data_IF_323281807670
#
_entry.id   IF_323281807670
#
_cell.length_a   1.000
_cell.length_b   1.000
_cell.length_c   1.000
_cell.angle_alpha   90.00
_cell.angle_beta   90.00
_cell.angle_gamma   90.00
#
_symmetry.space_group_name_H-M   'P 1'
#
loop_
_entity.id
_entity.type
_entity.pdbx_description
1 polymer ?
#
# COMPACT_ATOMS: atom_id res chain seq x y z
N UNK A 1 -35.37 41.30 -64.15
CA UNK A 1 -34.77 40.96 -63.17
C UNK A 1 -35.43 39.83 -62.37
N UNK A 2 -35.12 38.29 -62.80
CA UNK A 2 -35.52 37.31 -62.02
C UNK A 2 -34.23 37.01 -61.57
N UNK A 3 -34.58 36.75 -60.23
CA UNK A 3 -33.99 36.45 -59.00
C UNK A 3 -33.39 34.83 -58.61
N UNK A 4 -32.19 34.33 -58.91
CA UNK A 4 -31.59 33.09 -59.41
C UNK A 4 -32.06 32.75 -57.20
N UNK A 5 -32.19 31.93 -57.04
CA UNK A 5 -32.21 31.23 -55.55
C UNK A 5 -30.83 30.17 -55.98
N UNK A 6 -29.85 30.53 -55.43
CA UNK A 6 -28.74 29.34 -55.12
C UNK A 6 -29.13 28.57 -54.16
N UNK A 7 -29.28 27.15 -54.17
CA UNK A 7 -29.52 26.39 -52.93
C UNK A 7 -28.50 25.79 -52.51
N UNK A 8 -27.62 25.98 -51.67
CA UNK A 8 -26.50 25.47 -51.26
C UNK A 8 -26.57 24.28 -50.20
N UNK A 9 -26.82 23.41 -50.72
CA UNK A 9 -27.00 21.81 -50.21
C UNK A 9 -25.42 21.57 -49.46
N UNK A 10 -25.58 21.77 -48.35
CA UNK A 10 -24.31 21.65 -47.30
C UNK A 10 -23.83 20.27 -47.22
N UNK A 11 -22.98 19.22 -47.71
CA UNK A 11 -23.00 18.00 -47.27
C UNK A 11 -22.72 17.87 -45.99
N UNK A 12 -22.95 17.81 -44.92
CA UNK A 12 -22.41 16.96 -43.87
C UNK A 12 -21.78 16.01 -43.66
N UNK A 13 -20.09 16.13 -43.89
CA UNK A 13 -18.94 15.02 -43.64
C UNK A 13 -19.53 14.61 -42.09
N UNK A 14 -20.38 13.65 -41.76
CA UNK A 14 -20.56 12.52 -40.66
C UNK A 14 -18.98 12.06 -40.55
N UNK A 15 -17.80 12.45 -40.07
CA UNK A 15 -16.72 11.82 -40.06
C UNK A 15 -16.87 10.79 -38.80
N UNK A 16 -17.49 9.41 -39.82
CA UNK A 16 -17.38 8.33 -38.48
C UNK A 16 -16.15 8.16 -38.26
N UNK A 17 -15.94 8.20 -36.70
CA UNK A 17 -14.77 7.72 -35.93
C UNK A 17 -14.49 6.17 -36.09
N UNK A 18 -13.74 5.88 -36.95
CA UNK A 18 -13.03 4.02 -37.07
C UNK A 18 -12.81 3.86 -35.45
N UNK A 19 -13.55 2.58 -35.42
CA UNK A 19 -13.70 1.87 -33.92
C UNK A 19 -12.25 1.42 -34.18
N UNK A 20 -11.55 2.35 -32.77
CA UNK A 20 -9.81 1.82 -32.46
C UNK A 20 -9.59 0.48 -32.29
N UNK A 21 -9.24 -0.29 -33.06
CA UNK A 21 -9.43 -1.85 -32.68
C UNK A 21 -8.80 -1.38 -30.96
N UNK A 22 -9.55 -2.84 -30.37
CA UNK A 22 -8.88 -3.00 -28.40
C UNK A 22 -7.11 -3.71 -28.92
N UNK A 23 -6.58 -3.33 -27.98
CA UNK A 23 -5.29 -4.06 -28.19
C UNK A 23 -5.26 -5.45 -27.56
N UNK A 24 -4.44 -5.86 -28.42
CA UNK A 24 -4.41 -7.59 -28.54
C UNK A 24 -4.15 -7.84 -27.25
N UNK A 25 -4.84 -8.99 -26.76
CA UNK A 25 -4.92 -9.23 -25.11
C UNK A 25 -3.75 -11.03 -25.08
N UNK A 26 -2.91 -10.97 -25.00
CA UNK A 26 -2.42 -12.31 -23.99
C UNK A 26 -2.67 -12.87 -22.62
N UNK A 27 -3.67 -13.92 -22.33
CA UNK A 27 -3.97 -14.76 -20.79
C UNK A 27 -3.05 -15.45 -20.87
N UNK A 28 -2.24 -15.71 -19.81
CA UNK A 28 -0.97 -16.38 -19.25
C UNK A 28 -1.41 -17.27 -18.01
N UNK A 29 -1.58 -18.18 -18.04
CA UNK A 29 -2.45 -18.93 -16.98
C UNK A 29 -1.84 -20.21 -16.02
N UNK A 30 -1.46 -19.99 -14.88
CA UNK A 30 -0.73 -20.70 -14.08
C UNK A 30 -1.72 -22.41 -13.85
N UNK A 31 -1.24 -23.13 -13.90
CA UNK A 31 -1.48 -24.54 -14.14
C UNK A 31 -0.76 -25.98 -13.73
N UNK A 32 0.23 -25.16 -12.70
CA UNK A 32 1.25 -25.80 -11.97
C UNK A 32 0.31 -27.12 -11.05
N UNK A 33 1.18 -27.48 -10.26
CA UNK A 33 0.54 -28.52 -9.36
C UNK A 33 0.03 -28.04 -7.98
N UNK A 34 0.51 -26.70 -8.13
CA UNK A 34 0.08 -25.61 -6.77
C UNK A 34 -1.58 -25.30 -6.73
N UNK A 35 -2.32 -25.14 -7.83
CA UNK A 35 -3.46 -24.70 -8.68
C UNK A 35 -4.53 -25.95 -7.64
N UNK A 36 -3.81 -27.19 -7.52
CA UNK A 36 -4.58 -27.84 -6.65
C UNK A 36 -4.81 -27.87 -5.19
N UNK A 37 -4.06 -26.49 -4.72
CA UNK A 37 -4.39 -26.39 -3.22
C UNK A 37 -6.08 -25.59 -3.24
N UNK A 38 -6.96 -25.33 -1.68
CA UNK A 38 -7.96 -24.98 -1.80
C UNK A 38 -8.20 -23.63 -1.58
N UNK A 39 -9.29 -23.15 -2.03
CA UNK A 39 -9.74 -21.80 -0.93
C UNK A 39 -11.36 -22.38 -0.43
N UNK A 40 -11.10 -21.94 0.46
CA UNK A 40 -12.70 -22.21 0.81
C UNK A 40 -13.30 -23.76 0.75
N UNK A 41 -12.53 -24.66 0.19
CA UNK A 41 -12.92 -25.93 0.07
C UNK A 41 -12.76 -26.38 -1.40
N UNK A 42 -12.93 -25.34 -2.39
CA UNK A 42 -13.21 -25.36 -4.14
C UNK A 42 -11.25 -25.19 -4.14
N UNK A 43 -11.00 -25.82 -5.17
CA UNK A 43 -9.89 -25.94 -5.72
C UNK A 43 -9.23 -24.18 -6.30
N UNK A 44 -8.06 -24.01 -6.59
CA UNK A 44 -7.84 -22.36 -7.00
C UNK A 44 -8.29 -23.03 -8.73
N UNK A 45 -7.75 -23.89 -9.38
CA UNK A 45 -8.08 -23.84 -10.49
C UNK A 45 -9.75 -24.00 -10.78
N UNK A 46 -10.07 -24.46 -10.65
CA UNK A 46 -11.73 -24.74 -10.76
C UNK A 46 -11.96 -23.13 -10.59
N UNK A 47 -11.92 -22.35 -9.52
CA UNK A 47 -12.02 -21.38 -9.50
C UNK A 47 -11.27 -19.93 -10.56
N UNK A 48 -10.24 -20.36 -10.95
CA UNK A 48 -9.69 -19.86 -11.97
C UNK A 48 -10.48 -19.92 -13.29
N UNK A 49 -10.31 -21.25 -13.72
CA UNK A 49 -11.44 -21.76 -15.13
C UNK A 49 -12.88 -20.79 -14.88
N UNK A 50 -13.06 -21.51 -13.59
CA UNK A 50 -15.07 -20.67 -13.99
C UNK A 50 -15.01 -18.71 -14.04
N UNK A 51 -14.06 -18.14 -13.11
CA UNK A 51 -13.79 -16.87 -13.66
C UNK A 51 -13.47 -16.40 -14.71
N UNK A 52 -11.90 -16.91 -15.48
CA UNK A 52 -11.86 -16.41 -16.90
C UNK A 52 -12.71 -16.76 -17.93
N UNK A 53 -13.67 -17.57 -17.38
CA UNK A 53 -14.62 -18.09 -18.71
C UNK A 53 -16.09 -17.00 -18.14
N UNK A 54 -16.01 -16.73 -17.42
CA UNK A 54 -16.72 -15.36 -17.09
C UNK A 54 -15.85 -13.96 -17.91
N UNK A 55 -14.78 -14.02 -17.52
CA UNK A 55 -14.09 -12.52 -18.28
C UNK A 55 -14.11 -13.08 -19.52
N UNK A 56 -14.12 -13.82 -20.33
CA UNK A 56 -14.34 -14.32 -21.34
C UNK A 56 -15.62 -13.89 -22.41
N UNK A 57 -16.92 -13.61 -21.36
CA UNK A 57 -17.60 -13.15 -21.93
C UNK A 57 -18.05 -11.83 -22.20
N UNK A 58 -17.39 -10.80 -21.20
CA UNK A 58 -17.02 -9.67 -21.24
C UNK A 58 -15.74 -8.88 -22.04
N UNK A 59 -15.02 -9.84 -22.86
CA UNK A 59 -14.30 -9.20 -23.33
C UNK A 59 -14.81 -8.81 -25.06
N UNK A 60 -14.45 -7.58 -25.56
CA UNK A 60 -14.72 -6.82 -27.34
C UNK A 60 -14.36 -7.68 -28.04
N UNK A 61 -15.78 -7.85 -29.32
CA UNK A 61 -15.87 -8.73 -30.35
C UNK A 61 -14.37 -8.34 -31.43
N UNK A 62 -14.05 -7.54 -31.41
CA UNK A 62 -12.72 -6.73 -31.91
C UNK A 62 -11.88 -7.11 -31.58
N UNK A 63 -11.08 -7.60 -30.11
CA UNK A 63 -10.36 -8.02 -29.89
C UNK A 63 -9.77 -9.50 -30.12
N UNK A 64 -8.39 -9.29 -30.35
CA UNK A 64 -7.67 -10.51 -30.88
C UNK A 64 -7.10 -10.78 -29.12
N UNK A 65 -7.26 -12.44 -29.33
CA UNK A 65 -6.79 -13.39 -27.98
C UNK A 65 -6.35 -13.79 -28.02
N UNK A 66 -5.12 -14.84 -27.03
CA UNK A 66 -4.59 -15.50 -27.05
C UNK A 66 -4.04 -16.21 -25.49
N UNK A 67 -4.32 -17.71 -25.45
CA UNK A 67 -4.08 -18.19 -24.09
C UNK A 67 -2.86 -19.07 -23.90
N UNK A 68 -1.92 -18.49 -23.14
CA UNK A 68 -0.69 -19.20 -23.11
C UNK A 68 -0.88 -19.94 -21.74
N UNK A 69 -0.37 -21.32 -21.29
CA UNK A 69 -0.97 -21.90 -19.82
C UNK A 69 0.53 -22.56 -19.90
N UNK A 70 1.09 -23.02 -18.71
CA UNK A 70 2.07 -24.03 -18.02
C UNK A 70 1.79 -24.65 -17.41
N UNK A 71 3.04 -25.93 -16.94
CA UNK A 71 2.68 -26.69 -16.02
C UNK A 71 0.80 -27.61 -15.91
N UNK A 72 0.35 -27.47 -17.17
CA UNK A 72 -0.54 -28.33 -17.03
C UNK A 72 -0.66 -30.15 -17.61
N UNK A 73 0.63 -30.11 -18.61
CA UNK A 73 0.67 -31.64 -19.17
C UNK A 73 1.91 -32.60 -18.35
N UNK A 74 2.62 -31.88 -18.16
CA UNK A 74 4.50 -32.52 -17.74
C UNK A 74 4.65 -32.34 -16.07
N UNK A 75 4.95 -33.37 -15.42
CA UNK A 75 5.38 -33.43 -14.21
C UNK A 75 6.70 -33.01 -13.90
N UNK A 76 7.05 -32.05 -13.40
CA UNK A 76 8.37 -31.90 -12.50
C UNK A 76 9.16 -30.70 -14.32
N UNK A 77 8.50 -30.58 -15.47
CA UNK A 77 9.33 -30.17 -16.35
C UNK A 77 9.06 -28.71 -16.53
N UNK A 78 10.12 -27.85 -16.53
CA UNK A 78 9.96 -26.30 -16.69
C UNK A 78 10.45 -26.07 -18.00
N UNK A 79 9.99 -26.80 -19.53
CA UNK A 79 9.28 -26.80 -20.35
C UNK A 79 7.78 -26.77 -20.97
N UNK A 80 7.24 -26.91 -20.13
CA UNK A 80 5.79 -27.14 -20.36
C UNK A 80 5.07 -25.99 -19.98
N UNK A 81 5.77 -25.81 -20.97
CA UNK A 81 4.54 -24.07 -21.77
C UNK A 81 3.75 -24.47 -22.94
N UNK A 82 2.60 -24.07 -23.35
CA UNK A 82 1.87 -24.50 -24.32
C UNK A 82 1.27 -22.97 -24.64
N UNK A 83 1.19 -22.45 -25.79
CA UNK A 83 0.41 -21.63 -26.55
C UNK A 83 -0.51 -22.40 -27.29
N UNK A 84 -2.11 -22.65 -25.85
CA UNK A 84 -3.03 -23.56 -26.00
C UNK A 84 -3.97 -22.76 -26.84
N UNK A 85 -4.02 -21.62 -27.29
CA UNK A 85 -5.10 -20.56 -27.99
C UNK A 85 -4.26 -19.99 -28.70
N UNK A 86 -3.83 -19.40 -29.78
CA UNK A 86 -3.03 -18.92 -30.79
C UNK A 86 -3.81 -17.65 -31.03
N UNK A 87 -2.23 -16.31 -31.51
CA UNK A 87 -3.38 -14.98 -31.12
C UNK A 87 -4.29 -15.13 -32.26
N UNK A 88 -5.52 -14.60 -32.44
CA UNK A 88 -6.33 -14.42 -33.40
C UNK A 88 -7.53 -13.91 -33.09
N UNK A 89 -8.75 -13.71 -33.89
CA UNK A 89 -9.96 -13.52 -33.62
C UNK A 89 -11.00 -14.14 -32.11
N UNK A 90 -11.14 -13.41 -31.44
CA UNK A 90 -11.75 -13.94 -30.12
C UNK A 90 -13.13 -15.13 -30.70
N UNK A 91 -13.08 -16.26 -30.49
CA UNK A 91 -13.51 -17.82 -30.42
C UNK A 91 -14.11 -17.82 -28.83
N UNK A 92 -15.18 -17.36 -28.38
CA UNK A 92 -15.66 -17.37 -27.02
C UNK A 92 -15.87 -18.69 -26.50
N UNK A 93 -16.56 -19.80 -27.41
CA UNK A 93 -16.54 -21.06 -27.07
C UNK A 93 -15.75 -21.73 -27.04
N UNK A 94 -14.51 -21.28 -28.55
CA UNK A 94 -13.62 -22.38 -28.12
C UNK A 94 -12.48 -22.26 -26.78
N UNK A 95 -12.22 -20.56 -26.69
CA UNK A 95 -11.88 -20.68 -25.49
C UNK A 95 -12.29 -21.15 -24.41
N UNK A 96 -12.84 -20.72 -24.18
CA UNK A 96 -13.80 -21.36 -22.44
C UNK A 96 -13.73 -23.14 -22.55
N UNK A 97 -13.85 -23.37 -23.67
CA UNK A 97 -13.40 -25.16 -23.75
C UNK A 97 -12.21 -25.45 -23.55
N UNK A 98 -11.07 -24.47 -23.93
CA UNK A 98 -9.74 -24.83 -23.68
C UNK A 98 -9.56 -24.73 -22.48
N UNK A 99 -9.81 -23.53 -22.00
CA UNK A 99 -9.51 -23.24 -20.36
C UNK A 99 -9.85 -23.77 -19.42
N UNK A 100 -11.15 -24.46 -19.93
CA UNK A 100 -11.86 -25.48 -18.74
C UNK A 100 -10.80 -26.82 -18.70
N UNK A 101 -10.44 -27.37 -20.38
CA UNK A 101 -9.78 -28.88 -20.12
C UNK A 101 -8.77 -28.29 -19.47
N UNK A 102 -7.94 -27.70 -18.36
CA UNK A 102 -6.17 -27.32 -18.32
C UNK A 102 -6.10 -28.16 -17.70
N UNK A 103 -5.84 -28.19 -16.13
CA UNK A 103 -5.46 -28.96 -15.31
C UNK A 103 -3.78 -29.83 -15.02
N UNK A 104 -4.20 -28.78 -13.53
CA UNK A 104 -2.59 -28.61 -12.85
C UNK A 104 -1.43 -30.18 -12.89
N UNK A 105 -0.46 -29.77 -13.54
CA UNK A 105 0.59 -31.44 -12.99
C UNK A 105 1.89 -30.60 -12.41
N UNK A 106 2.42 -29.77 -13.17
CA UNK A 106 4.05 -29.51 -13.59
C UNK A 106 4.50 -28.36 -12.51
N UNK A 107 5.41 -27.86 -13.04
CA UNK A 107 6.04 -26.44 -12.32
C UNK A 107 5.67 -25.36 -13.18
N UNK A 108 5.89 -24.53 -12.20
CA UNK A 108 5.60 -22.27 -12.80
C UNK A 108 7.41 -22.09 -13.51
N UNK A 109 6.96 -22.07 -14.61
CA UNK A 109 8.22 -21.93 -15.45
C UNK A 109 7.55 -20.23 -16.00
N UNK A 110 7.25 -19.25 -15.24
CA UNK A 110 6.49 -18.15 -15.19
C UNK A 110 7.35 -17.08 -15.87
N UNK A 111 8.61 -17.01 -16.28
CA UNK A 111 9.42 -16.54 -17.42
C UNK A 111 9.56 -16.85 -18.34
N UNK A 112 9.51 -18.35 -19.20
CA UNK A 112 9.77 -18.58 -20.18
C UNK A 112 8.29 -18.50 -20.67
N UNK A 113 7.47 -18.51 -19.80
CA UNK A 113 5.97 -18.43 -20.23
C UNK A 113 5.41 -17.25 -20.53
N UNK A 114 6.05 -16.21 -19.98
CA UNK A 114 6.21 -14.35 -20.46
C UNK A 114 6.49 -14.21 -21.60
N UNK A 115 8.03 -15.24 -21.75
CA UNK A 115 8.74 -14.89 -23.20
C UNK A 115 8.41 -15.32 -24.32
N UNK A 116 7.25 -16.74 -24.33
CA UNK A 116 6.37 -17.18 -24.90
C UNK A 116 5.44 -15.80 -25.58
N UNK A 117 4.51 -15.27 -24.84
CA UNK A 117 3.58 -14.12 -24.80
C UNK A 117 4.30 -13.27 -25.23
N UNK A 118 5.24 -12.50 -24.93
CA UNK A 118 6.23 -11.56 -25.71
C UNK A 118 6.44 -11.82 -26.67
N UNK A 119 6.45 -12.99 -27.51
CA UNK A 119 6.74 -13.63 -28.89
C UNK A 119 5.80 -13.43 -30.13
N UNK A 120 4.51 -13.73 -28.77
CA UNK A 120 3.03 -13.34 -29.91
C UNK A 120 2.73 -11.67 -30.07
N UNK A 121 3.12 -10.98 -29.27
CA UNK A 121 2.58 -9.49 -29.19
C UNK A 121 3.78 -8.79 -29.91
N UNK A 122 4.73 -9.16 -30.30
CA UNK A 122 6.46 -8.77 -30.76
C UNK A 122 6.44 -8.26 -32.07
N UNK A 123 6.44 -6.71 -32.51
CA UNK A 123 5.84 -6.35 -33.56
C UNK A 123 4.68 -5.80 -34.35
N UNK A 124 3.48 -6.39 -33.21
CA UNK A 124 2.09 -6.15 -33.29
C UNK A 124 1.31 -4.80 -33.13
N UNK A 125 2.13 -3.73 -32.04
CA UNK A 125 1.58 -3.00 -31.49
C UNK A 125 1.55 -2.66 -30.17
N UNK A 126 0.95 -2.32 -29.72
CA UNK A 126 0.11 -2.08 -27.97
C UNK A 126 -0.64 -3.26 -28.03
N UNK A 127 -0.44 -3.94 -26.62
CA UNK A 127 -1.06 -5.50 -26.38
C UNK A 127 -0.87 -5.65 -25.01
N UNK A 128 -1.88 -5.68 -24.24
CA UNK A 128 -2.16 -6.13 -23.20
C UNK A 128 -1.55 -7.63 -22.86
N UNK A 129 -0.97 -7.73 -21.54
CA UNK A 129 -0.77 -9.33 -21.46
C UNK A 129 -1.21 -9.28 -19.67
N UNK A 130 -1.80 -10.44 -19.51
CA UNK A 130 -2.27 -10.82 -17.94
C UNK A 130 -2.09 -11.85 -17.72
N UNK A 131 -1.20 -12.18 -16.75
CA UNK A 131 -0.67 -13.26 -15.80
C UNK A 131 -1.46 -13.65 -14.66
N UNK A 132 -1.99 -14.77 -14.50
CA UNK A 132 -2.73 -15.19 -13.48
C UNK A 132 -1.80 -16.27 -12.68
N UNK A 133 -1.16 -16.14 -11.42
CA UNK A 133 0.03 -17.64 -11.16
C UNK A 133 -0.55 -17.32 -9.44
N UNK A 134 -0.31 -18.28 -8.58
CA UNK A 134 -0.74 -18.65 -7.46
C UNK A 134 0.79 -19.09 -6.99
N UNK A 135 2.09 -18.83 -7.45
CA UNK A 135 2.96 -18.74 -6.62
C UNK A 135 3.89 -18.11 -7.50
N UNK A 136 5.12 -18.27 -7.14
CA UNK A 136 6.96 -17.92 -7.61
C UNK A 136 6.91 -18.59 -8.56
N UNK A 137 8.36 -17.88 -9.68
CA UNK A 137 9.07 -18.82 -10.51
C UNK A 137 9.80 -20.19 -9.73
N UNK A 138 9.66 -21.17 -10.54
CA UNK A 138 10.36 -22.47 -9.91
C UNK A 138 11.39 -23.00 -10.75
N UNK A 139 11.20 -22.58 -11.75
CA UNK A 139 12.45 -23.07 -13.01
C UNK A 139 13.61 -21.82 -12.85
N UNK A 140 13.76 -21.04 -11.90
CA UNK A 140 15.17 -20.29 -12.25
C UNK A 140 15.31 -19.40 -13.16
N UNK A 141 14.22 -19.28 -13.60
CA UNK A 141 14.20 -17.66 -14.45
C UNK A 141 13.53 -16.35 -13.80
N UNK A 142 14.14 -15.02 -14.33
CA UNK A 142 13.41 -13.88 -13.57
C UNK A 142 12.50 -13.12 -14.51
N UNK A 143 11.16 -13.42 -14.35
CA UNK A 143 10.49 -12.54 -15.03
C UNK A 143 10.62 -10.88 -15.61
N UNK A 144 11.02 -10.74 -14.29
CA UNK A 144 10.73 -8.96 -13.97
C UNK A 144 12.32 -8.38 -14.85
N UNK A 145 13.05 -9.15 -15.16
CA UNK A 145 14.26 -9.03 -15.95
C UNK A 145 13.90 -9.15 -17.11
N UNK A 146 13.23 -10.28 -17.44
CA UNK A 146 12.59 -10.21 -19.16
C UNK A 146 11.76 -9.49 -19.85
N UNK A 147 10.86 -9.23 -18.91
CA UNK A 147 9.88 -7.86 -18.93
C UNK A 147 10.35 -6.33 -19.47
N UNK A 148 11.21 -6.50 -18.66
CA UNK A 148 12.30 -4.90 -18.80
C UNK A 148 12.81 -5.28 -20.01
N UNK A 149 13.82 -6.44 -20.42
CA UNK A 149 14.16 -6.25 -21.27
C UNK A 149 13.67 -6.23 -22.73
N UNK A 150 12.43 -6.97 -22.75
CA UNK A 150 11.09 -6.95 -23.79
C UNK A 150 10.79 -5.31 -24.16
N UNK A 151 10.47 -4.51 -23.10
CA UNK A 151 10.49 -3.33 -23.31
C UNK A 151 11.19 -2.35 -23.92
N UNK A 152 12.38 -2.58 -23.33
CA UNK A 152 13.73 -2.46 -23.77
C UNK A 152 14.02 -2.38 -25.30
N UNK A 153 13.49 -3.23 -25.86
CA UNK A 153 13.76 -3.81 -27.23
C UNK A 153 12.42 -3.19 -28.42
N UNK A 154 11.74 -2.13 -27.25
CA UNK A 154 10.35 -1.78 -27.79
C UNK A 154 9.29 -2.36 -28.25
N UNK A 155 9.47 -3.80 -27.78
CA UNK A 155 7.74 -4.83 -27.62
C UNK A 155 7.11 -3.37 -26.97
N UNK A 156 6.05 -3.36 -27.49
CA UNK A 156 4.90 -2.63 -26.81
C UNK A 156 4.28 -3.17 -26.11
N UNK A 157 3.80 -3.91 -24.46
CA UNK A 157 3.16 -4.74 -23.92
C UNK A 157 2.62 -3.43 -22.85
N UNK A 158 1.92 -3.83 -22.42
CA UNK A 158 1.55 -3.73 -20.96
C UNK A 158 1.60 -5.14 -20.13
N UNK A 159 1.87 -5.26 -18.67
CA UNK A 159 1.66 -6.51 -17.93
C UNK A 159 1.34 -6.65 -17.00
N UNK A 160 -0.31 -7.16 -16.85
CA UNK A 160 -0.51 -6.73 -15.39
C UNK A 160 -0.48 -8.27 -14.65
N UNK A 161 -0.19 -8.80 -13.82
CA UNK A 161 0.13 -10.10 -12.67
C UNK A 161 -1.22 -9.99 -11.67
N UNK A 162 -1.99 -10.95 -12.00
CA UNK A 162 -2.67 -11.28 -10.37
C UNK A 162 -2.46 -12.73 -9.71
N UNK A 163 -1.75 -12.05 -8.83
CA UNK A 163 -1.44 -13.06 -7.31
C UNK A 163 -2.42 -14.23 -6.91
N UNK A 164 -3.18 -15.23 -7.14
CA UNK A 164 -3.94 -15.40 -6.93
C UNK A 164 -3.95 -16.44 -5.36
N UNK A 165 -4.52 -16.01 -4.47
CA UNK A 165 -3.86 -16.79 -2.99
C UNK A 165 -2.46 -17.03 -3.17
N UNK A 166 -1.47 -15.87 -2.94
CA UNK A 166 0.02 -16.13 -3.25
C UNK A 166 0.02 -15.19 -1.98
N UNK A 167 1.49 -16.15 -1.34
CA UNK A 167 2.10 -15.52 0.17
C UNK A 167 2.36 -13.95 0.12
N UNK A 168 2.31 -13.18 1.28
CA UNK A 168 3.13 -12.07 0.93
C UNK A 168 4.17 -12.16 1.00
N UNK A 169 5.11 -13.40 1.40
CA UNK A 169 6.82 -13.38 1.02
C UNK A 169 6.93 -13.42 -0.95
N UNK A 170 6.02 -13.92 -1.34
CA UNK A 170 6.12 -14.93 -2.52
C UNK A 170 6.02 -13.12 -3.87
N UNK A 171 5.53 -12.03 -2.80
CA UNK A 171 5.08 -10.98 -4.21
C UNK A 171 6.04 -10.32 -5.08
N UNK A 172 6.93 -10.13 -4.71
CA UNK A 172 7.94 -9.04 -4.79
C UNK A 172 8.06 -9.46 -6.45
N UNK A 173 8.50 -10.94 -6.46
CA UNK A 173 9.10 -10.74 -8.09
C UNK A 173 8.03 -10.71 -9.16
N UNK A 174 6.90 -10.90 -9.00
CA UNK A 174 6.12 -10.96 -9.94
C UNK A 174 5.43 -9.40 -9.83
N UNK A 175 5.10 -8.81 -9.16
CA UNK A 175 5.33 -7.43 -8.65
C UNK A 175 5.82 -6.61 -9.33
N UNK A 176 7.58 -7.01 -9.22
CA UNK A 176 8.13 -6.12 -10.05
C UNK A 176 7.81 -6.31 -11.68
N UNK A 177 8.09 -7.89 -12.09
CA UNK A 177 7.49 -7.94 -13.80
C UNK A 177 6.32 -6.91 -14.10
N UNK A 178 4.73 -6.75 -13.64
CA UNK A 178 4.07 -5.86 -13.81
C UNK A 178 4.27 -4.37 -13.70
N UNK A 179 5.26 -3.91 -12.72
CA UNK A 179 6.06 -3.25 -12.77
C UNK A 179 7.07 -2.72 -14.08
N UNK A 180 7.48 -3.69 -14.41
CA UNK A 180 8.42 -3.45 -15.46
C UNK A 180 7.61 -3.28 -16.89
N UNK A 181 6.27 -4.23 -16.66
CA UNK A 181 5.44 -4.05 -17.78
C UNK A 181 4.74 -2.77 -18.24
N UNK A 182 4.90 -1.89 -16.80
CA UNK A 182 3.95 -0.82 -17.04
C UNK A 182 2.73 -1.03 -16.84
N UNK A 183 2.03 -2.40 -16.19
CA UNK A 183 0.88 -2.63 -15.77
C UNK A 183 0.90 -2.47 -14.51
N UNK A 184 -0.58 -3.72 -13.59
CA UNK A 184 -1.01 -3.79 -12.33
C UNK A 184 -0.30 -5.18 -11.75
N UNK A 185 -0.14 -4.61 -10.51
CA UNK A 185 0.11 -6.15 -9.51
C UNK A 185 -1.28 -6.06 -8.98
N UNK A 186 -2.55 -7.28 -8.97
CA UNK A 186 -3.27 -7.36 -8.43
C UNK A 186 -3.29 -8.48 -7.48
N UNK A 187 -3.81 -8.44 -6.15
CA UNK A 187 -3.98 -10.14 -5.16
C UNK A 187 -5.48 -9.78 -5.21
N UNK A 188 -5.69 -11.98 -5.45
CA UNK A 188 -6.98 -12.04 -4.99
C UNK A 188 -6.59 -13.41 -4.66
N UNK A 189 -7.91 -13.20 -3.24
CA UNK A 189 -7.91 -14.31 -1.66
C UNK A 189 -9.12 -15.30 -2.63
N UNK A 190 -9.62 -14.76 -3.28
CA UNK A 190 -11.09 -15.86 -3.63
C UNK A 190 -11.63 -15.39 -4.85
N UNK A 191 -12.73 -16.30 -5.25
CA UNK A 191 -13.58 -16.40 -6.70
C UNK A 191 -13.91 -14.78 -7.29
N UNK A 192 -14.46 -13.73 -5.83
CA UNK A 192 -15.09 -12.30 -6.18
C UNK A 192 -14.22 -11.44 -6.48
N UNK A 193 -12.79 -11.75 -5.67
CA UNK A 193 -12.00 -10.99 -5.99
C UNK A 193 -10.92 -11.26 -6.85
N UNK A 194 -10.90 -12.25 -7.42
CA UNK A 194 -10.08 -12.72 -9.05
C UNK A 194 -10.68 -12.41 -10.38
N UNK A 195 -12.06 -12.04 -9.92
CA UNK A 195 -13.26 -11.57 -10.88
C UNK A 195 -12.74 -10.37 -11.00
N UNK A 196 -12.96 -9.36 -10.02
CA UNK A 196 -12.79 -7.57 -10.03
C UNK A 196 -11.45 -7.67 -10.40
N UNK A 197 -10.20 -8.10 -9.90
CA UNK A 197 -8.53 -8.09 -10.39
C UNK A 197 -8.59 -8.36 -12.07
N UNK A 198 -9.12 -9.54 -12.33
CA UNK A 198 -8.92 -9.37 -14.26
C UNK A 198 -9.90 -8.67 -14.98
N UNK A 199 -10.93 -8.44 -14.58
CA UNK A 199 -11.76 -7.30 -14.84
C UNK A 199 -10.90 -5.66 -14.61
N UNK A 200 -10.47 -5.68 -13.60
CA UNK A 200 -9.70 -4.04 -13.47
C UNK A 200 -8.49 -4.58 -14.75
N UNK A 201 -8.08 -5.66 -14.69
CA UNK A 201 -6.57 -5.70 -15.72
C UNK A 201 -7.09 -5.65 -17.18
N UNK A 202 -8.13 -5.67 -17.82
CA UNK A 202 -8.28 -6.19 -18.98
C UNK A 202 -9.08 -4.66 -19.47
N UNK A 203 -9.34 -3.62 -17.77
CA UNK A 203 -10.43 -2.45 -18.33
C UNK A 203 -8.85 -0.99 -18.85
N UNK A 204 -7.86 -1.75 -18.64
CA UNK A 204 -6.42 -1.00 -18.48
C UNK A 204 -5.40 -1.48 -20.09
N UNK A 205 -6.04 -1.18 -20.88
CA UNK A 205 -5.69 -1.57 -22.44
C UNK A 205 -4.46 -0.79 -22.68
N UNK A 206 -3.38 -1.51 -23.55
CA UNK A 206 -2.31 -0.60 -23.63
C UNK A 206 -2.29 -0.09 -24.54
N UNK A 207 -3.07 1.20 -25.06
CA UNK A 207 -3.25 1.59 -26.23
C UNK A 207 -3.90 3.14 -25.56
N UNK A 208 -4.23 2.80 -24.25
CA UNK A 208 -4.30 4.26 -23.08
C UNK A 208 -3.13 4.62 -23.04
N UNK A 209 -2.70 5.94 -23.35
CA UNK A 209 -1.64 6.49 -22.42
C UNK A 209 -1.19 6.64 -21.27
N UNK A 210 -1.15 5.71 -20.21
CA UNK A 210 -1.53 5.72 -18.97
C UNK A 210 -0.73 6.55 -18.25
N UNK A 211 -0.91 7.67 -17.65
CA UNK A 211 -1.16 8.27 -16.64
C UNK A 211 0.08 7.95 -15.58
N UNK A 212 0.99 8.10 -14.70
CA UNK A 212 1.73 7.64 -14.01
C UNK A 212 1.93 8.38 -12.38
N UNK A 213 2.19 7.54 -11.17
CA UNK A 213 2.49 7.98 -10.01
C UNK A 213 3.87 7.46 -10.10
N UNK A 214 4.98 8.13 -9.46
CA UNK A 214 5.78 7.63 -9.02
C UNK A 214 6.21 8.13 -7.92
N UNK A 215 6.32 6.73 -6.70
CA UNK A 215 6.29 7.10 -5.29
C UNK A 215 7.73 6.78 -5.05
N UNK A 216 8.39 7.21 -4.48
CA UNK A 216 10.07 6.80 -3.69
C UNK A 216 9.72 7.40 -2.25
N UNK A 217 10.37 6.45 -1.54
CA UNK A 217 10.49 6.43 -0.11
C UNK A 217 11.63 6.61 0.52
N UNK A 218 12.71 7.55 0.97
CA UNK A 218 13.67 7.44 1.67
C UNK A 218 13.87 7.53 3.19
N UNK A 219 14.98 6.96 3.79
CA UNK A 219 14.99 7.41 5.07
C UNK A 219 16.82 6.98 5.45
N UNK A 220 17.56 8.18 6.02
CA UNK A 220 18.65 8.41 6.22
C UNK A 220 19.46 7.88 5.25
N UNK A 221 19.24 8.64 3.81
CA UNK A 221 19.87 8.36 2.69
C UNK A 221 19.72 6.77 2.08
N UNK A 222 18.89 5.92 3.04
CA UNK A 222 18.48 4.47 1.83
C UNK A 222 16.77 4.85 1.76
N UNK A 223 16.64 3.48 1.18
CA UNK A 223 14.92 3.30 0.54
C UNK A 223 14.60 3.18 1.84
N UNK A 224 13.04 3.49 1.53
CA UNK A 224 11.97 3.53 2.81
C UNK A 224 10.75 2.77 1.88
N UNK A 225 10.60 1.40 2.87
CA UNK A 225 9.24 0.88 2.60
C UNK A 225 8.19 1.73 2.81
N UNK A 226 7.05 1.80 1.74
CA UNK A 226 5.91 2.79 1.48
C UNK A 226 4.56 1.98 1.06
N UNK A 227 3.85 2.04 1.60
CA UNK A 227 2.11 1.46 1.54
C UNK A 227 1.57 2.93 1.59
N UNK A 228 1.06 2.59 -0.57
CA UNK A 228 0.45 3.42 -1.17
C UNK A 228 -1.49 3.24 -1.02
N UNK A 229 -1.89 4.29 -1.15
CA UNK A 229 -3.14 3.84 -1.42
C UNK A 229 -3.56 5.01 -2.21
N UNK A 230 -4.58 4.65 -2.90
CA UNK A 230 -4.89 5.56 -4.63
C UNK A 230 -6.61 5.63 -4.60
N UNK A 231 -7.33 6.34 -4.19
CA UNK A 231 -8.86 6.67 -4.51
C UNK A 231 -9.40 7.52 -5.61
N UNK A 232 -9.61 7.64 -6.29
CA UNK A 232 -10.49 8.59 -7.50
C UNK A 232 -11.22 9.63 -6.92
N UNK A 233 -10.74 10.64 -7.00
CA UNK A 233 -11.57 11.67 -6.30
C UNK A 233 -12.84 11.83 -6.84
N UNK A 234 -13.03 11.96 -8.09
CA UNK A 234 -14.13 12.17 -8.31
C UNK A 234 -15.39 11.49 -8.53
N UNK A 235 -15.14 9.96 -8.36
CA UNK A 235 -15.80 8.66 -7.99
C UNK A 235 -15.54 8.47 -6.65
N UNK A 236 -15.07 8.40 -5.89
CA UNK A 236 -14.35 7.57 -4.49
C UNK A 236 -14.28 6.13 -5.00
N UNK A 237 -13.91 6.21 -5.92
CA UNK A 237 -13.46 4.28 -6.56
C UNK A 237 -11.86 4.22 -5.55
N UNK A 238 -12.22 3.09 -5.12
CA UNK A 238 -10.71 2.69 -4.49
C UNK A 238 -10.01 1.83 -5.40
N UNK A 239 -9.31 2.39 -6.09
CA UNK A 239 -8.18 2.28 -6.96
C UNK A 239 -7.26 0.90 -6.87
N UNK A 240 -6.95 0.76 -5.42
CA UNK A 240 -6.28 -0.10 -4.77
C UNK A 240 -5.04 0.74 -4.03
N UNK A 241 -4.01 -0.29 -3.67
CA UNK A 241 -2.75 -0.13 -3.43
C UNK A 241 -1.85 -0.38 -3.53
N UNK A 242 -0.50 0.28 -3.36
CA UNK A 242 0.89 -0.42 -3.96
C UNK A 242 1.78 -0.41 -2.74
N UNK A 243 2.98 -1.29 -2.60
CA UNK A 243 4.20 -0.89 -1.83
C UNK A 243 5.74 -0.82 -2.49
N UNK A 244 5.98 0.22 -2.08
CA UNK A 244 7.39 0.36 -2.37
C UNK A 244 8.65 -0.92 -1.90
N UNK A 245 8.44 -1.14 -1.13
CA UNK A 245 9.41 -2.28 -0.60
C UNK A 245 11.11 -1.12 -0.10
N UNK A 246 12.27 -2.04 0.37
CA UNK A 246 13.29 -1.49 0.43
C UNK A 246 13.90 -2.16 -0.54
N UNK A 247 13.82 -2.06 -1.67
CA UNK A 247 14.56 -2.86 -2.80
C UNK A 247 14.46 -1.59 -4.06
N UNK A 248 15.37 -1.33 -4.75
CA UNK A 248 15.72 -0.69 -6.07
C UNK A 248 14.84 -0.50 -7.28
N UNK A 249 14.37 -2.32 -7.27
CA UNK A 249 13.51 -2.95 -8.07
C UNK A 249 12.13 -2.50 -8.04
N UNK A 250 11.20 -2.17 -7.00
CA UNK A 250 10.01 -1.60 -6.82
C UNK A 250 9.98 -0.76 -6.47
N UNK A 251 11.05 0.55 -5.82
CA UNK A 251 11.20 1.51 -5.42
C UNK A 251 12.03 2.67 -6.07
N UNK A 252 11.61 3.74 -7.40
CA UNK A 252 10.32 4.27 -6.91
C UNK A 252 9.20 3.27 -7.38
N UNK A 253 7.94 3.26 -6.80
CA UNK A 253 6.29 2.74 -7.33
C UNK A 253 6.34 3.20 -8.38
N UNK A 254 5.88 2.42 -9.68
CA UNK A 254 5.19 3.12 -10.63
C UNK A 254 4.03 2.74 -10.87
N UNK A 255 2.70 3.45 -10.49
CA UNK A 255 1.61 3.14 -10.58
C UNK A 255 0.76 3.96 -11.87
N UNK A 256 0.21 3.12 -12.98
CA UNK A 256 -0.17 3.03 -13.89
C UNK A 256 -1.59 3.53 -13.42
N UNK A 257 -2.29 4.84 -14.14
CA UNK A 257 -3.55 5.85 -14.06
C UNK A 257 -4.51 6.18 -15.03
N UNK A 258 -5.50 6.11 -14.99
CA UNK A 258 -6.54 6.94 -16.14
C UNK A 258 -5.74 8.64 -15.89
N UNK A 259 -5.96 9.47 -16.88
CA UNK A 259 -5.88 10.66 -16.54
C UNK A 259 -6.78 10.88 -15.53
N UNK A 260 -6.54 11.48 -14.57
CA UNK A 260 -7.94 12.61 -13.76
C UNK A 260 -7.41 13.14 -12.20
N UNK A 261 -8.24 12.59 -11.20
CA UNK A 261 -8.01 13.26 -10.07
C UNK A 261 -7.65 12.48 -8.55
N UNK A 262 -6.95 12.31 -8.22
CA UNK A 262 -7.03 11.34 -7.06
C UNK A 262 -6.24 11.85 -6.22
N UNK A 263 -6.84 11.14 -4.78
CA UNK A 263 -6.63 10.91 -3.29
C UNK A 263 -5.63 10.37 -3.04
N UNK A 264 -4.75 10.39 -2.51
CA UNK A 264 -3.29 9.47 -2.54
C UNK A 264 -2.84 9.39 -1.10
N UNK A 265 -3.19 8.08 -0.24
CA UNK A 265 -2.37 7.96 1.17
C UNK A 265 -1.14 7.90 0.86
N UNK A 266 0.04 7.73 1.72
CA UNK A 266 1.24 7.25 1.76
C UNK A 266 1.89 7.07 3.09
N UNK A 267 1.84 5.95 3.73
CA UNK A 267 2.44 5.43 5.01
C UNK A 267 3.81 4.78 4.97
N UNK A 268 4.74 5.54 5.56
CA UNK A 268 6.17 4.83 5.86
C UNK A 268 5.93 3.40 6.83
N UNK A 269 6.04 2.30 6.19
CA UNK A 269 6.41 0.91 7.49
C UNK A 269 7.33 1.23 8.28
N UNK A 270 7.06 0.42 9.71
CA UNK A 270 7.81 0.19 10.78
C UNK A 270 8.51 1.41 11.58
N UNK A 271 8.25 2.83 11.30
CA UNK A 271 8.54 3.78 12.00
C UNK A 271 7.63 4.77 12.73
N UNK A 272 8.08 4.99 13.75
CA UNK A 272 7.05 5.93 14.73
C UNK A 272 7.16 7.71 14.22
N UNK A 273 6.30 8.11 14.84
CA UNK A 273 6.22 9.52 14.58
C UNK A 273 5.47 9.73 13.28
N UNK A 274 5.61 10.88 12.93
CA UNK A 274 4.32 11.27 11.87
C UNK A 274 5.21 10.66 10.30
N UNK A 275 4.33 9.61 10.25
CA UNK A 275 4.67 8.67 9.10
C UNK A 275 4.06 8.69 7.99
N UNK A 276 2.52 9.59 7.65
CA UNK A 276 1.70 9.51 6.73
C UNK A 276 1.58 10.90 5.90
N UNK A 277 1.07 11.08 4.95
CA UNK A 277 1.47 12.01 4.18
C UNK A 277 0.11 11.90 2.82
N UNK A 278 -0.62 12.73 2.87
CA UNK A 278 -1.87 12.53 2.20
C UNK A 278 -1.88 14.02 1.26
N UNK A 279 -2.16 13.38 -0.09
CA UNK A 279 -2.32 14.16 -1.43
C UNK A 279 -3.97 14.61 -1.69
N UNK A 280 -4.49 15.22 -1.16
CA UNK A 280 -6.40 15.68 -2.13
C UNK A 280 -5.93 15.99 -3.21
N UNK A 281 -6.74 15.92 -4.07
CA UNK A 281 -7.01 16.80 -5.50
C UNK A 281 -5.81 16.58 -6.09
N UNK A 282 -5.04 15.11 -6.67
CA UNK A 282 -3.81 14.84 -6.79
C UNK A 282 -4.07 14.93 -8.93
N UNK A 283 -3.57 16.13 -9.28
CA UNK A 283 -4.19 16.02 -10.90
C UNK A 283 -2.99 15.05 -11.39
N UNK A 284 -3.32 14.28 -12.56
CA UNK A 284 -2.10 13.84 -13.59
C UNK A 284 -2.73 13.84 -14.94
N UNK A 285 -2.19 14.17 -16.12
CA UNK A 285 -2.39 14.23 -17.05
C UNK A 285 -2.38 13.14 -17.99
N UNK A 286 -2.22 13.20 -19.08
CA UNK A 286 -2.39 11.96 -20.23
C UNK A 286 -0.69 11.83 -20.34
N UNK A 287 -0.36 10.32 -20.47
CA UNK A 287 0.80 10.60 -20.49
C UNK A 287 1.55 10.84 -19.68
N UNK A 288 1.65 11.78 -18.40
CA UNK A 288 2.19 12.41 -17.47
C UNK A 288 2.71 11.42 -16.32
N UNK A 289 4.21 11.77 -15.96
CA UNK A 289 4.82 11.12 -14.91
C UNK A 289 4.42 12.13 -13.84
N UNK A 290 3.66 12.25 -12.61
CA UNK A 290 3.98 12.78 -11.59
C UNK A 290 4.47 12.39 -10.34
N UNK A 291 5.87 12.83 -10.00
CA UNK A 291 6.70 12.31 -8.90
C UNK A 291 6.34 12.42 -7.66
N UNK A 292 6.57 12.05 -6.77
CA UNK A 292 6.42 12.28 -5.49
C UNK A 292 7.40 11.48 -4.59
N UNK A 293 8.70 12.30 -4.23
CA UNK A 293 9.88 11.93 -3.23
C UNK A 293 9.44 12.21 -1.60
N UNK A 294 9.92 10.75 -1.27
CA UNK A 294 8.88 11.40 0.55
C UNK A 294 10.43 10.73 1.45
N UNK A 295 10.69 11.86 1.97
CA UNK A 295 11.49 11.56 3.05
C UNK A 295 11.43 11.14 4.62
N UNK A 296 11.24 10.29 4.67
CA UNK A 296 10.90 10.01 6.49
C UNK A 296 12.32 9.33 7.24
N UNK A 297 13.87 10.14 7.38
CA UNK A 297 14.13 10.49 7.82
C UNK A 297 14.22 10.79 9.68
N UNK A 298 14.85 10.16 10.54
CA UNK A 298 14.35 10.60 12.03
C UNK A 298 15.57 10.84 12.91
N UNK A 299 14.95 11.59 13.79
CA UNK A 299 15.55 12.59 14.61
C UNK A 299 15.85 11.42 16.32
N UNK A 300 16.44 11.72 17.34
CA UNK A 300 16.23 11.21 18.58
C UNK A 300 15.44 12.45 19.62
N UNK A 301 15.00 11.76 20.45
CA UNK A 301 14.28 12.52 21.59
C UNK A 301 14.20 11.88 22.60
N UNK A 302 15.14 12.25 23.85
CA UNK A 302 14.96 11.97 25.04
C UNK A 302 14.44 12.43 26.34
N UNK A 303 13.90 11.90 26.87
CA UNK A 303 12.67 12.78 27.76
C UNK A 303 13.46 12.08 29.06
N UNK A 304 13.66 13.36 29.86
CA UNK A 304 14.08 13.09 31.39
C UNK A 304 13.10 13.13 32.20
N UNK A 305 13.05 12.17 33.53
CA UNK A 305 11.89 13.08 34.70
C UNK A 305 12.78 12.78 35.78
N UNK A 306 12.74 13.86 36.54
CA UNK A 306 13.09 13.58 38.35
C UNK A 306 12.00 14.17 39.23
N UNK A 307 11.65 13.72 40.50
CA UNK A 307 10.84 13.66 41.25
C UNK A 307 12.20 14.69 42.54
N UNK A 308 11.97 15.91 42.75
CA UNK A 308 12.66 16.42 43.66
C UNK A 308 14.67 16.19 43.46
N UNK A 309 14.86 16.03 42.68
CA UNK A 309 16.18 15.61 41.79
C UNK A 309 16.35 14.52 41.53
N UNK A 310 15.77 13.35 42.19
CA UNK A 310 15.62 11.94 41.98
C UNK A 310 15.12 11.15 40.98
N UNK A 311 15.50 10.29 40.18
CA UNK A 311 14.73 9.84 38.99
C UNK A 311 13.27 9.27 39.32
N UNK A 312 12.74 9.27 38.69
CA UNK A 312 11.26 9.27 39.05
C UNK A 312 10.22 8.62 37.73
N UNK A 313 9.47 7.64 38.40
CA UNK A 313 8.43 6.91 37.13
C UNK A 313 7.46 8.37 36.53
N UNK A 314 7.16 8.43 34.86
CA UNK A 314 6.18 9.11 34.53
C UNK A 314 5.83 8.49 33.25
N UNK A 315 4.52 8.80 32.77
CA UNK A 315 4.36 7.92 31.81
C UNK A 315 4.84 9.37 30.85
N UNK A 316 5.16 8.78 29.51
CA UNK A 316 5.65 10.49 28.12
C UNK A 316 4.67 9.26 26.65
N UNK A 317 3.80 10.72 26.83
CA UNK A 317 3.55 10.95 25.17
C UNK A 317 4.09 11.64 24.26
N UNK A 318 4.17 11.49 23.10
CA UNK A 318 4.46 12.23 21.81
C UNK A 318 3.12 12.24 21.05
N UNK A 319 2.46 13.21 20.52
CA UNK A 319 1.71 13.76 19.56
C UNK A 319 2.05 14.27 18.70
N UNK A 320 1.38 13.98 17.42
CA UNK A 320 1.87 15.58 16.45
C UNK A 320 1.15 16.78 16.44
N UNK A 321 1.85 17.50 16.33
CA UNK A 321 1.53 19.35 16.82
C UNK A 321 0.08 19.72 16.03
N UNK A 322 -1.32 20.03 17.06
CA UNK A 322 -2.21 20.21 16.63
C UNK A 322 -3.32 19.13 16.15
N UNK A 323 -2.80 17.87 16.54
CA UNK A 323 -3.59 16.93 16.63
C UNK A 323 -4.29 16.63 17.71
N UNK A 324 -4.63 15.25 17.77
CA UNK A 324 -4.68 14.31 18.71
C UNK A 324 -3.99 13.03 18.99
N UNK A 325 -3.33 13.06 17.58
CA UNK A 325 -3.21 11.92 17.18
C UNK A 325 -1.46 10.99 18.60
N UNK A 326 -1.60 10.55 18.87
CA UNK A 326 0.06 9.61 19.49
C UNK A 326 0.97 8.86 18.53
N UNK A 327 1.57 9.20 18.95
CA UNK A 327 2.67 8.34 17.35
C UNK A 327 3.96 8.05 18.30
N UNK A 328 4.23 8.14 19.25
CA UNK A 328 4.65 7.48 20.73
C UNK A 328 5.13 7.64 22.20
N UNK A 329 5.41 7.62 22.71
CA UNK A 329 5.16 7.25 24.45
C UNK A 329 6.46 6.08 24.85
N UNK A 330 6.17 6.06 26.29
CA UNK A 330 6.66 4.84 27.31
C UNK A 330 6.56 5.71 28.55
N UNK A 331 7.18 5.26 28.96
CA UNK A 331 7.79 5.38 30.64
C UNK A 331 8.80 5.66 30.90
N UNK A 332 9.12 6.52 31.46
CA UNK A 332 10.57 6.46 32.68
C UNK A 332 10.45 5.60 33.85
N UNK A 333 11.11 5.11 34.31
CA UNK A 333 11.33 4.35 35.71
C UNK A 333 12.64 5.39 36.41
N UNK A 334 12.52 5.07 37.91
CA UNK A 334 13.74 4.85 38.63
C UNK A 334 15.32 4.60 38.64
N UNK A 335 15.43 4.18 37.31
CA UNK A 335 16.90 3.62 36.66
C UNK A 335 17.16 4.38 35.82
N UNK A 336 18.55 4.68 35.79
CA UNK A 336 19.40 5.35 34.36
C UNK A 336 19.08 4.57 33.17
N UNK A 337 18.97 3.52 33.15
CA UNK A 337 19.29 2.51 32.08
C UNK A 337 17.68 2.98 31.44
N UNK A 338 16.62 3.41 32.03
CA UNK A 338 14.86 3.95 31.24
C UNK A 338 15.19 5.45 31.54
N UNK A 339 15.91 6.39 31.94
CA UNK A 339 15.73 7.41 32.48
C UNK A 339 17.18 8.29 32.30
N UNK A 340 17.18 8.94 31.16
CA UNK A 340 15.80 9.72 30.20
C UNK A 340 15.27 8.37 29.46
N UNK A 341 14.04 8.41 28.98
CA UNK A 341 13.68 7.86 27.48
C UNK A 341 13.65 8.33 26.71
N UNK A 342 14.22 7.31 25.81
CA UNK A 342 14.83 7.04 24.20
C UNK A 342 13.75 7.45 23.07
N UNK A 343 13.30 8.22 22.71
CA UNK A 343 12.04 7.39 21.47
C UNK A 343 13.07 8.06 19.93
N UNK A 344 13.17 7.26 19.18
CA UNK A 344 13.58 7.50 17.51
C UNK A 344 11.83 7.86 17.00
N UNK A 345 12.14 8.69 16.09
CA UNK A 345 10.59 9.73 15.68
C UNK A 345 11.11 10.48 14.35
N UNK A 346 10.29 10.29 13.32
CA UNK A 346 10.53 10.64 12.28
C UNK A 346 10.53 11.97 12.25
N UNK A 347 11.34 13.11 11.36
CA UNK A 347 11.76 14.44 11.64
C UNK A 347 10.11 15.18 11.28
N UNK A 348 10.04 15.96 12.11
CA UNK A 348 8.27 16.61 12.52
C UNK A 348 8.43 17.79 13.49
N UNK A 349 7.22 18.06 13.94
CA UNK A 349 7.19 18.99 14.83
C UNK A 349 5.80 18.24 15.66
N UNK A 350 6.52 18.19 16.80
CA UNK A 350 5.60 16.98 18.08
C UNK A 350 5.44 17.94 19.44
N UNK A 351 4.12 17.70 20.15
CA UNK A 351 3.69 17.90 21.16
C UNK A 351 4.07 16.82 22.09
N UNK A 352 4.90 17.05 23.18
CA UNK A 352 5.47 16.50 24.42
C UNK A 352 4.48 16.23 25.65
N UNK A 353 4.02 15.04 26.13
CA UNK A 353 3.68 15.13 27.47
C UNK A 353 4.28 14.08 28.00
N UNK A 354 4.65 14.37 29.77
CA UNK A 354 4.85 14.00 30.63
C UNK A 354 4.13 14.15 31.82
N UNK A 355 3.57 12.95 32.25
CA UNK A 355 2.74 12.92 33.62
C UNK A 355 3.44 11.90 34.69
N UNK A 356 3.32 12.54 35.99
CA UNK A 356 3.87 11.53 36.97
C UNK A 356 2.73 10.57 37.18
N UNK A 357 3.58 9.24 37.62
CA UNK A 357 2.45 8.83 38.24
C UNK A 357 2.15 8.38 39.67
N UNK A 358 3.76 8.87 40.30
CA UNK A 358 3.86 8.62 41.82
C UNK A 358 3.47 9.86 42.65
N UNK A 359 3.31 11.10 42.34
CA UNK A 359 2.50 12.25 42.90
C UNK A 359 0.76 11.96 42.51
N UNK A 360 0.23 12.16 43.74
CA UNK A 360 -1.19 12.40 43.80
C UNK A 360 -1.64 13.66 43.14
N UNK A 361 -2.80 13.72 42.11
CA UNK A 361 -2.98 14.56 41.35
C UNK A 361 -2.56 14.41 39.97
N UNK A 362 -1.54 13.25 39.68
CA UNK A 362 -0.75 13.25 38.66
C UNK A 362 -0.58 14.33 37.43
N UNK A 363 0.23 15.33 38.56
CA UNK A 363 0.64 16.46 37.68
C UNK A 363 1.39 16.09 36.22
N UNK A 364 0.97 16.97 34.85
CA UNK A 364 1.49 16.53 34.01
C UNK A 364 2.40 18.33 33.17
N UNK A 365 3.32 17.74 32.05
CA UNK A 365 4.16 18.71 32.11
C UNK A 365 4.02 19.03 30.22
N UNK A 366 3.67 19.43 29.68
CA UNK A 366 3.40 19.68 28.05
C UNK A 366 4.37 20.69 27.32
N UNK A 367 4.90 19.94 26.56
CA UNK A 367 6.84 21.14 25.23
C UNK A 367 5.47 20.84 24.18
N UNK A 368 5.39 21.92 23.69
CA UNK A 368 4.76 22.15 22.68
C UNK A 368 5.80 22.83 21.62
N UNK A 369 5.63 22.25 20.50
CA UNK A 369 6.05 22.36 18.89
C UNK A 369 7.70 21.83 19.34
N UNK A 370 7.48 21.18 19.61
CA UNK A 370 8.96 20.31 19.72
C UNK A 370 9.63 20.07 18.29
N UNK A 371 10.38 20.62 17.78
CA UNK A 371 10.71 20.19 16.19
C UNK A 371 11.97 19.01 16.39
N UNK A 372 11.64 18.03 15.79
CA UNK A 372 12.91 16.46 15.58
C UNK A 372 13.45 17.03 14.30
N UNK A 373 14.39 17.78 14.13
CA UNK A 373 15.17 17.05 12.90
C UNK A 373 15.99 15.69 12.52
N UNK A 374 16.08 15.45 10.84
CA UNK A 374 16.92 14.84 10.51
C UNK A 374 18.26 14.43 11.50
N UNK A 375 18.17 13.13 12.24
CA UNK A 375 19.98 12.97 13.00
C UNK A 375 19.98 13.96 13.75
N UNK A 376 19.12 14.63 14.45
CA UNK A 376 19.07 15.72 15.49
C UNK A 376 18.63 14.65 16.77
N UNK A 377 18.93 15.39 17.74
CA UNK A 377 18.58 14.95 19.28
C UNK A 377 17.98 16.11 20.08
N UNK A 378 17.16 15.65 20.57
CA UNK A 378 16.58 16.25 21.58
C UNK A 378 16.52 16.03 23.03
N UNK A 379 16.94 16.64 23.75
CA UNK A 379 16.78 16.26 25.73
C UNK A 379 15.58 17.12 26.13
N UNK A 380 14.90 16.67 26.57
CA UNK A 380 13.40 17.22 27.70
C UNK A 380 14.03 16.49 28.91
N UNK A 381 13.52 17.82 29.40
CA UNK A 381 13.74 17.21 31.12
C UNK A 381 12.69 17.85 31.91
N UNK A 382 12.27 17.50 33.01
CA UNK A 382 11.26 18.36 33.78
C UNK A 382 11.32 17.30 35.32
N UNK A 383 11.81 18.22 36.70
CA UNK A 383 11.36 18.11 37.64
C UNK A 383 10.13 18.11 38.32
N UNK A 384 9.28 17.08 39.03
CA UNK A 384 8.07 17.15 39.50
C UNK A 384 8.60 17.46 40.60
N UNK A 385 8.84 18.59 41.59
CA UNK A 385 9.23 19.34 42.63
C UNK A 385 7.71 19.21 43.89
N UNK A 386 8.08 17.79 44.10
CA UNK A 386 7.12 18.05 45.17
C UNK A 386 7.02 17.75 46.98
N UNK A 387 6.42 17.98 47.65
CA UNK A 387 6.49 18.44 49.47
C UNK A 387 5.54 17.16 50.04
N UNK A 388 5.71 16.79 51.27
CA UNK A 388 4.66 16.20 52.07
C UNK A 388 3.69 16.85 52.92
N UNK A 389 2.36 16.90 52.68
CA UNK A 389 1.29 17.39 53.60
C UNK A 389 1.08 17.36 54.82
N UNK A 390 1.33 17.36 56.05
CA UNK A 390 1.18 16.45 57.02
C UNK A 390 0.06 17.43 57.51
N UNK A 391 -1.17 17.20 57.82
CA UNK A 391 -3.13 17.60 58.67
C UNK A 391 -2.68 16.85 59.76
N UNK A 392 -3.17 17.46 60.77
CA UNK A 392 -3.36 16.75 61.67
C UNK A 392 -4.81 17.52 62.63
N UNK A 393 -5.72 16.57 63.04
CA UNK A 393 -6.68 17.87 64.07
C UNK A 393 -6.79 17.42 65.42
N UNK A 394 -7.27 18.56 66.07
CA UNK A 394 -7.17 18.80 67.62
C UNK A 394 -8.62 19.09 67.92
N UNK A 395 -8.99 18.88 68.98
CA UNK A 395 -10.09 19.19 69.74
C UNK A 395 -9.55 19.43 71.32
N UNK A 396 -9.74 20.52 71.87
CA UNK A 396 -9.20 20.67 73.29
C UNK A 396 -7.99 20.25 73.65
N UNK A 397 -6.97 19.96 72.83
CA UNK A 397 -5.39 19.44 72.58
C UNK A 397 -5.11 18.01 72.61
N UNK A 398 -6.56 17.54 72.18
CA UNK A 398 -6.13 15.84 71.96
C UNK A 398 -6.71 15.70 70.25
N UNK A 399 -5.57 14.84 70.16
CA UNK A 399 -6.28 14.31 68.53
C UNK A 399 -7.55 13.92 68.13
N UNK A 400 -7.80 14.03 66.77
CA UNK A 400 -9.31 14.56 66.35
C UNK A 400 -9.22 13.32 65.21
N UNK A 401 -10.45 12.62 65.41
CA UNK A 401 -10.31 12.05 63.92
C UNK A 401 -11.40 13.04 63.28
N UNK A 402 -10.83 13.05 61.29
CA UNK A 402 -11.30 14.49 61.09
C UNK A 402 -10.78 13.69 59.13
N UNK A 403 -12.25 13.91 58.56
CA UNK A 403 -12.03 13.91 56.82
C UNK A 403 -10.98 15.03 56.69
N UNK A 404 -10.55 14.70 55.47
CA UNK A 404 -9.29 15.64 55.26
C UNK A 404 -9.74 15.92 53.40
N UNK A 405 -9.79 16.70 52.97
CA UNK A 405 -9.96 16.90 51.76
C UNK A 405 -9.04 18.11 51.34
N UNK A 406 -8.00 17.31 50.10
CA UNK A 406 -7.05 18.46 50.01
C UNK A 406 -7.91 19.35 48.31
N UNK A 407 -7.50 20.43 48.05
CA UNK A 407 -8.12 21.00 46.43
C UNK A 407 -7.06 21.95 46.00
N UNK A 408 -7.01 21.86 45.20
CA UNK A 408 -6.39 23.07 43.96
C UNK A 408 -6.72 24.36 44.65
N UNK A 409 -6.06 25.33 43.98
CA UNK A 409 -6.62 26.66 44.38
C UNK A 409 -7.50 27.20 43.28
N UNK A 410 -8.31 26.31 42.16
CA UNK A 410 -9.50 26.27 41.60
C UNK A 410 -10.40 25.48 41.93
N UNK A 411 -9.99 24.93 43.39
CA UNK A 411 -11.10 23.80 44.27
C UNK A 411 -11.87 22.84 43.22
N UNK A 412 -10.82 22.08 42.60
CA UNK A 412 -10.68 21.03 41.85
C UNK A 412 -10.05 19.82 43.42
N UNK A 413 -10.37 19.02 43.85
CA UNK A 413 -9.77 17.67 44.71
C UNK A 413 -8.81 17.01 43.94
N UNK A 414 -7.75 17.75 44.75
CA UNK A 414 -6.40 16.91 44.24
C UNK A 414 -5.69 15.43 45.26
N UNK A 415 -6.35 15.32 46.35
CA UNK A 415 -6.09 14.43 47.44
C UNK A 415 -6.72 14.37 48.51
N UNK A 416 -6.91 13.23 49.17
CA UNK A 416 -7.92 13.22 50.71
C UNK A 416 -7.23 11.77 51.50
N UNK A 417 -7.42 12.35 52.65
CA UNK A 417 -7.24 11.83 53.45
C UNK A 417 -8.21 11.48 55.19
N UNK A 418 -7.53 11.23 55.69
CA UNK A 418 -8.53 10.85 57.10
C UNK A 418 -7.76 11.02 58.38
N UNK A 419 -7.69 12.24 59.01
CA UNK A 419 -6.64 12.18 60.23
C UNK A 419 -7.10 10.80 61.49
N UNK A 420 -6.48 10.58 62.29
CA UNK A 420 -6.82 9.43 63.53
C UNK A 420 -6.39 9.76 64.76
N UNK A 421 -7.38 9.44 65.59
CA UNK A 421 -7.17 10.06 67.56
C UNK A 421 -6.07 9.46 67.53
N UNK A 422 -4.97 9.25 67.36
CA UNK A 422 -3.77 8.07 68.04
C UNK A 422 -2.86 8.44 66.74
N UNK A 423 -1.48 8.54 67.76
CA UNK A 423 -0.05 9.17 66.85
C UNK A 423 0.21 8.54 65.93
#
# INVERSE_FOLDING_TARGET
MRKLTFALCGLLLVLSALPVPAADLVLVLDASGSMWGQIQGENKIVIARRVLGQLVDGLPESQEVALVAYGHRREGDCQDIETVVPLGPLDRPGLKARVGALNPKGKTPITASLQEAVGLVEGRGAATVVLVSDGLETCGGDPCKLVREARAKGVELVLHVVGFDVAKEDVSQLECAAQAGGGRFLTAENADELSAALETAVALPADVPAARLSVQGTRDGGLQDLAIHVVDAETGEDLGGARTYTDPSTNPRIIPLPAGRYDVKIAAIGLKGDVERHFEDLRIGEGETVEKVLDFSSGELTVGVTRNGELSDAGVGVFVTGTQQNVAGGRTYRAASSNPKSLRLTAGTYDVVVGSVEIAGKPEQRWEKVVIEPQGKVDLRHDFASATLKIGSRRAGALEDAVVQVADAAGASVDGARTYNRE
#
